data_IF_314626442138
#
_entry.id   IF_314626442138
#
_cell.length_a   1.000
_cell.length_b   1.000
_cell.length_c   1.000
_cell.angle_alpha   90.00
_cell.angle_beta   90.00
_cell.angle_gamma   90.00
#
_symmetry.space_group_name_H-M   'P 1'
#
loop_
_entity.id
_entity.type
_entity.pdbx_description
1 polymer ?
#
# COMPACT_ATOMS: atom_id res chain seq x y z
N UNK A 1 15.90 -0.91 -10.22
CA UNK A 1 15.67 0.13 -11.44
C UNK A 1 14.42 0.41 -12.15
N UNK A 2 13.88 1.34 -12.13
CA UNK A 2 12.10 1.50 -13.31
C UNK A 2 13.17 1.23 -14.32
N UNK A 3 12.14 -0.06 -15.09
CA UNK A 3 12.43 -0.48 -16.58
C UNK A 3 11.61 -0.24 -17.65
N UNK A 4 9.93 0.45 -17.21
CA UNK A 4 8.86 0.86 -18.06
C UNK A 4 8.32 1.90 -17.38
N UNK A 5 7.91 3.08 -17.59
CA UNK A 5 6.95 3.89 -16.45
C UNK A 5 5.78 4.25 -18.20
N UNK A 6 4.75 3.82 -17.41
CA UNK A 6 3.31 4.31 -18.33
C UNK A 6 2.22 5.13 -17.28
N UNK A 7 1.35 5.65 -17.84
CA UNK A 7 0.54 7.14 -17.39
C UNK A 7 -0.48 6.91 -18.02
N UNK A 8 -1.96 6.67 -16.90
CA UNK A 8 -3.02 6.48 -17.51
C UNK A 8 -3.69 7.08 -16.46
N UNK A 9 -4.93 7.57 -16.83
CA UNK A 9 -5.88 8.31 -15.75
C UNK A 9 -5.11 8.84 -15.19
N UNK A 10 -4.23 9.03 -14.39
CA UNK A 10 -3.58 9.77 -13.33
C UNK A 10 -3.09 8.56 -12.29
N UNK A 11 -3.26 7.55 -13.18
CA UNK A 11 -2.50 6.70 -12.73
C UNK A 11 -0.82 6.24 -13.21
N UNK A 12 0.11 6.19 -12.58
CA UNK A 12 1.13 6.28 -12.69
C UNK A 12 1.57 4.64 -12.59
N UNK A 13 1.79 3.87 -13.47
CA UNK A 13 2.43 2.43 -13.63
C UNK A 13 4.05 2.26 -14.07
N UNK A 14 4.89 1.60 -12.92
CA UNK A 14 6.21 1.64 -13.20
C UNK A 14 6.55 0.37 -12.90
N UNK A 15 7.10 -0.51 -14.12
CA UNK A 15 7.59 -1.91 -14.25
C UNK A 15 8.94 -1.54 -13.49
N UNK A 16 9.46 -2.45 -12.36
CA UNK A 16 10.61 -2.07 -11.51
C UNK A 16 11.43 -3.47 -11.75
N UNK A 17 12.87 -3.75 -11.48
CA UNK A 17 14.28 -4.54 -10.95
C UNK A 17 14.08 -5.09 -9.17
N UNK A 18 12.88 -4.29 -8.63
CA UNK A 18 13.09 -4.52 -7.44
C UNK A 18 12.72 -6.21 -7.14
N UNK A 19 13.69 -6.40 -6.43
CA UNK A 19 13.15 -7.84 -5.91
C UNK A 19 13.09 -7.70 -4.22
N UNK A 20 11.97 -8.29 -4.24
CA UNK A 20 10.50 -8.20 -3.14
C UNK A 20 10.63 -9.42 -2.24
N UNK A 21 11.96 -10.41 -2.74
CA UNK A 21 11.38 -12.38 -1.38
C UNK A 21 11.70 -11.51 0.07
N UNK A 22 12.73 -10.84 0.19
CA UNK A 22 13.12 -10.83 1.78
C UNK A 22 11.87 -9.87 2.27
N UNK A 23 11.30 -9.03 1.77
CA UNK A 23 9.86 -8.44 2.04
C UNK A 23 8.70 -9.51 2.88
N UNK A 24 8.91 -10.58 2.08
CA UNK A 24 7.75 -11.81 2.37
C UNK A 24 8.20 -12.73 2.82
N UNK A 25 9.55 -12.86 3.19
CA UNK A 25 10.16 -13.81 3.86
C UNK A 25 9.88 -12.74 5.14
N UNK A 26 10.28 -11.85 5.46
CA UNK A 26 10.15 -10.65 6.64
C UNK A 26 8.47 -11.04 7.42
N UNK A 27 7.37 -10.25 6.38
CA UNK A 27 6.59 -10.62 6.39
C UNK A 27 5.97 -11.77 7.20
N UNK A 28 6.03 -13.42 6.52
CA UNK A 28 6.11 -14.53 7.10
C UNK A 28 6.54 -14.57 8.31
N UNK A 29 7.91 -14.49 8.68
CA UNK A 29 8.33 -14.43 9.82
C UNK A 29 7.88 -13.54 10.93
N UNK A 30 7.62 -12.54 11.06
CA UNK A 30 6.71 -11.77 11.89
C UNK A 30 5.43 -11.95 11.88
N UNK A 31 4.59 -12.99 10.68
CA UNK A 31 3.60 -13.37 11.26
C UNK A 31 3.26 -14.11 11.78
N UNK A 32 4.48 -15.19 11.88
CA UNK A 32 4.72 -16.58 12.94
C UNK A 32 5.26 -16.49 13.99
N UNK A 33 5.52 -14.94 14.38
CA UNK A 33 5.65 -14.08 15.60
C UNK A 33 4.17 -13.70 16.31
N UNK A 34 3.46 -13.76 15.66
CA UNK A 34 2.13 -12.74 15.42
C UNK A 34 2.76 -11.19 15.44
N UNK A 35 3.44 -10.85 14.93
CA UNK A 35 3.34 -9.64 14.75
C UNK A 35 2.78 -8.82 13.94
N UNK A 36 2.70 -9.67 12.86
CA UNK A 36 1.21 -9.66 11.50
C UNK A 36 -0.07 -10.09 12.15
N UNK A 37 -0.74 -8.47 11.71
CA UNK A 37 -2.19 -9.00 12.52
C UNK A 37 -3.02 -8.93 11.09
N UNK A 38 -4.16 -9.49 11.44
CA UNK A 38 -5.27 -9.97 10.84
C UNK A 38 -6.32 -8.64 10.87
N UNK A 39 -6.83 -8.16 9.71
CA UNK A 39 -7.86 -7.17 9.61
C UNK A 39 -9.04 -7.53 9.52
N UNK A 40 -10.21 -7.04 10.31
CA UNK A 40 -11.47 -7.53 9.96
C UNK A 40 -12.32 -6.24 8.70
N UNK A 41 -13.05 -6.93 8.86
CA UNK A 41 -14.20 -5.78 7.82
C UNK A 41 -14.46 -4.18 8.82
N UNK A 42 -14.61 -3.18 7.97
CA UNK A 42 -15.36 -1.65 8.16
C UNK A 42 -16.42 -2.14 8.82
N UNK A 43 -16.21 -1.17 9.93
CA UNK A 43 -17.83 -0.69 10.46
C UNK A 43 -18.44 0.32 9.95
N UNK A 44 -19.54 0.25 9.70
CA UNK A 44 -20.41 1.26 8.54
C UNK A 44 -21.46 1.47 9.46
N UNK A 45 -21.81 2.60 10.38
CA UNK A 45 -22.97 2.67 10.57
C UNK A 45 -23.49 1.92 12.38
N UNK A 46 -22.40 1.67 12.70
CA UNK A 46 -22.26 0.54 13.65
C UNK A 46 -22.41 -0.81 13.63
N UNK A 47 -22.22 -0.99 12.56
CA UNK A 47 -21.97 -2.82 11.84
C UNK A 47 -20.93 -2.75 11.74
N UNK A 48 -20.56 -4.03 11.94
CA UNK A 48 -19.04 -4.51 11.03
C UNK A 48 -19.74 -5.07 10.08
N UNK A 49 -19.08 -4.90 9.01
CA UNK A 49 -19.30 -5.41 7.34
C UNK A 49 -17.93 -6.58 7.51
N UNK A 50 -17.84 -8.05 8.39
CA UNK A 50 -17.14 -8.58 8.36
C UNK A 50 -15.93 -9.37 7.11
N UNK A 51 -16.72 -9.33 5.82
CA UNK A 51 -16.41 -9.59 4.81
C UNK A 51 -15.51 -8.78 4.05
N UNK A 52 -16.07 -7.59 4.17
CA UNK A 52 -15.30 -6.32 3.44
C UNK A 52 -13.87 -6.74 3.54
N UNK A 53 -13.28 -7.11 4.06
CA UNK A 53 -11.86 -7.27 4.37
C UNK A 53 -11.42 -8.28 4.96
N UNK A 54 -10.45 -9.14 4.55
CA UNK A 54 -9.94 -10.42 4.67
C UNK A 54 -7.93 -10.23 4.31
N UNK A 55 -7.69 -9.48 4.92
CA UNK A 55 -5.78 -9.92 4.56
C UNK A 55 -5.07 -9.53 5.78
N UNK A 56 -4.43 -9.64 6.14
CA UNK A 56 -2.49 -9.54 6.97
C UNK A 56 -1.94 -8.20 7.05
N UNK A 57 -1.43 -7.94 8.20
CA UNK A 57 -1.02 -6.58 7.50
C UNK A 57 0.18 -6.50 8.77
N UNK A 58 1.62 -5.96 8.31
CA UNK A 58 2.42 -5.42 8.99
C UNK A 58 3.15 -4.54 8.45
N UNK A 59 2.96 -3.21 9.34
CA UNK A 59 3.37 -1.65 9.28
C UNK A 59 4.60 -1.41 9.62
N UNK A 60 5.22 -1.12 8.76
CA UNK A 60 6.21 -0.55 8.13
C UNK A 60 6.88 1.01 8.98
N UNK A 61 6.43 1.57 10.12
CA UNK A 61 6.63 2.40 10.49
C UNK A 61 7.82 3.06 10.99
N UNK A 62 8.37 4.41 10.35
CA UNK A 62 9.32 5.27 11.08
C UNK A 62 8.80 5.76 11.76
N UNK A 63 7.98 6.55 12.00
CA UNK A 63 7.43 7.51 12.80
C UNK A 63 6.79 7.37 13.94
N UNK A 64 6.67 6.23 14.56
CA UNK A 64 5.76 5.83 15.98
C UNK A 64 6.80 6.19 16.63
N UNK A 65 6.32 7.11 17.51
CA UNK A 65 6.70 7.55 19.15
C UNK A 65 6.09 6.36 19.55
N UNK A 66 7.59 6.12 20.27
CA UNK A 66 7.01 4.99 21.40
C UNK A 66 6.25 5.33 22.97
N UNK A 67 6.14 6.54 22.47
CA UNK A 67 5.08 6.81 23.64
C UNK A 67 3.65 6.97 23.32
N UNK A 68 3.12 7.13 22.17
CA UNK A 68 2.41 7.35 21.71
C UNK A 68 1.21 5.84 20.60
N UNK A 69 2.93 4.86 20.91
CA UNK A 69 2.04 3.53 20.49
C UNK A 69 1.18 2.46 21.30
N UNK A 70 0.21 1.71 20.84
CA UNK A 70 -0.97 1.27 21.82
C UNK A 70 0.12 0.10 22.30
N UNK A 71 -0.32 -0.54 23.03
CA UNK A 71 -0.08 -1.67 24.19
C UNK A 71 0.23 -2.47 22.79
N UNK A 72 -0.90 -3.17 21.86
CA UNK A 72 -0.29 -3.99 21.23
C UNK A 72 0.60 -3.98 20.06
N UNK A 73 0.77 -2.58 19.89
CA UNK A 73 2.21 -2.33 18.86
C UNK A 73 3.75 -1.84 19.54
N UNK A 74 3.66 -2.12 20.89
CA UNK A 74 5.07 -2.63 21.33
C UNK A 74 5.53 -3.55 21.14
N UNK A 75 4.90 -4.93 20.85
CA UNK A 75 5.81 -6.18 19.80
C UNK A 75 5.88 -6.20 18.44
N UNK A 76 4.96 -5.01 17.51
CA UNK A 76 5.68 -4.51 16.17
C UNK A 76 7.15 -4.08 16.43
N UNK A 77 7.99 -3.29 17.61
CA UNK A 77 8.77 -2.88 17.11
C UNK A 77 10.29 -3.87 17.52
N UNK A 78 9.76 -4.93 17.41
CA UNK A 78 10.78 -6.14 17.47
C UNK A 78 12.06 -5.57 16.60
N UNK A 79 12.30 -5.39 15.63
CA UNK A 79 13.53 -4.82 15.09
C UNK A 79 13.31 -3.67 14.49
N UNK A 80 13.69 -2.42 14.63
CA UNK A 80 13.66 -1.34 14.34
C UNK A 80 14.83 -0.95 13.03
N UNK A 81 15.86 -1.57 13.37
CA UNK A 81 17.04 -1.47 12.26
C UNK A 81 16.20 -2.21 10.37
N UNK A 82 15.73 -3.42 11.22
CA UNK A 82 14.97 -4.29 9.94
C UNK A 82 14.53 -3.31 8.73
N UNK A 83 13.41 -2.88 9.81
CA UNK A 83 12.12 -1.64 9.56
C UNK A 83 12.67 -0.77 8.92
N UNK A 84 13.95 -0.13 9.12
CA UNK A 84 14.28 0.93 8.52
C UNK A 84 14.87 0.54 7.36
N UNK A 85 15.73 -0.80 7.45
CA UNK A 85 16.02 -0.97 5.97
C UNK A 85 15.39 -1.50 4.99
N UNK A 86 14.39 -1.69 5.27
CA UNK A 86 12.89 -2.32 3.95
C UNK A 86 12.79 -0.81 3.61
N UNK A 87 12.25 0.30 4.66
CA UNK A 87 11.80 1.23 4.27
C UNK A 87 12.15 2.07 3.26
N UNK A 88 14.53 2.48 3.45
CA UNK A 88 14.73 2.65 2.51
C UNK A 88 14.91 2.20 1.21
N UNK A 89 15.05 0.89 1.92
CA UNK A 89 14.84 -0.01 0.02
C UNK A 89 13.87 0.34 -0.72
N UNK A 90 12.60 0.56 -0.08
CA UNK A 90 11.34 0.74 -0.96
C UNK A 90 11.30 2.11 -1.28
N UNK A 91 11.51 3.03 -0.25
CA UNK A 91 11.67 4.75 -0.59
C UNK A 91 12.77 4.67 -1.94
N UNK A 92 13.81 3.92 -1.85
CA UNK A 92 14.58 4.15 -2.94
C UNK A 92 13.94 4.01 -4.33
N UNK A 93 13.17 3.26 -4.69
CA UNK A 93 12.14 3.06 -5.93
C UNK A 93 11.28 3.93 -5.90
N UNK A 94 10.45 4.15 -4.46
CA UNK A 94 9.26 5.43 -4.46
C UNK A 94 10.20 6.55 -4.81
N UNK A 95 11.24 6.95 -4.56
CA UNK A 95 11.59 8.55 -5.19
C UNK A 95 11.56 8.68 -6.24
N UNK A 96 12.10 7.90 -7.31
CA UNK A 96 12.37 7.81 -8.21
C UNK A 96 11.19 7.59 -9.05
N UNK A 97 10.01 7.07 -8.88
CA UNK A 97 8.59 7.18 -9.29
C UNK A 97 8.09 8.44 -9.18
N UNK A 98 8.41 8.97 -7.85
CA UNK A 98 7.70 9.78 -7.48
C UNK A 98 8.50 11.02 -8.59
N UNK A 99 9.59 11.18 -8.91
CA UNK A 99 10.15 12.03 -9.38
C UNK A 99 9.52 12.28 -10.89
N UNK A 100 9.29 10.97 -11.38
CA UNK A 100 8.69 10.58 -12.82
C UNK A 100 7.31 11.19 -12.56
N UNK A 101 6.65 11.27 -11.87
CA UNK A 101 4.98 11.35 -11.79
C UNK A 101 4.94 12.60 -11.27
N UNK A 102 5.99 13.86 -10.49
CA UNK A 102 5.89 14.66 -10.31
C UNK A 102 6.30 16.44 -11.70
N UNK A 103 7.10 14.91 -12.73
CA UNK A 103 7.56 15.43 -13.56
C UNK A 103 6.37 15.45 -15.21
N UNK A 104 5.58 14.62 -14.69
CA UNK A 104 4.42 14.05 -15.50
C UNK A 104 3.78 15.18 -14.89
N UNK A 105 3.06 15.80 -13.49
CA UNK A 105 2.11 16.18 -13.28
C UNK A 105 2.78 17.46 -12.40
N UNK A 106 3.41 18.34 -13.04
CA UNK A 106 3.90 19.52 -12.03
C UNK A 106 3.31 20.48 -11.52
N UNK A 107 1.80 20.58 -11.42
CA UNK A 107 0.79 20.80 -10.30
C UNK A 107 1.41 20.54 -8.64
N UNK A 108 1.86 18.90 -8.64
CA UNK A 108 2.12 18.47 -7.48
C UNK A 108 3.43 18.83 -7.19
N UNK A 109 4.31 20.04 -7.92
CA UNK A 109 5.62 20.35 -7.04
C UNK A 109 4.92 21.49 -6.02
N UNK A 110 3.69 21.91 -6.10
CA UNK A 110 3.26 23.15 -4.84
C UNK A 110 2.77 22.45 -3.65
N UNK A 111 3.10 21.60 -3.66
CA UNK A 111 2.52 20.69 -2.57
C UNK A 111 4.01 20.45 -1.94
N UNK A 112 4.09 20.02 -0.71
CA UNK A 112 5.25 19.56 0.28
C UNK A 112 4.72 18.47 1.36
N UNK A 113 5.32 17.46 0.20
CA UNK A 113 4.61 16.09 -0.30
C UNK A 113 6.06 15.40 0.56
N UNK A 114 5.20 14.31 1.52
CA UNK A 114 5.97 12.93 2.25
C UNK A 114 5.27 11.82 2.50
N UNK A 115 5.86 11.10 1.81
CA UNK A 115 5.88 9.80 2.62
C UNK A 115 6.02 8.91 3.93
N UNK A 116 4.43 8.86 4.34
CA UNK A 116 4.60 8.81 5.79
C UNK A 116 4.57 7.13 6.44
N UNK A 117 3.78 6.04 5.58
CA UNK A 117 4.07 5.07 5.91
C UNK A 117 3.72 4.06 5.08
N UNK A 118 4.43 2.41 5.34
CA UNK A 118 4.85 1.38 4.69
C UNK A 118 4.18 0.54 5.56
N UNK A 119 3.08 -0.78 4.49
CA UNK A 119 2.41 -1.48 5.24
C UNK A 119 3.00 -2.35 3.99
N UNK A 120 3.50 -3.88 5.01
CA UNK A 120 3.20 -4.93 3.94
C UNK A 120 1.88 -5.72 4.38
N UNK A 121 0.89 -6.02 3.05
CA UNK A 121 -0.52 -6.53 3.45
C UNK A 121 -0.21 -8.06 2.71
N UNK A 122 -0.82 -9.29 3.40
CA UNK A 122 -0.69 -10.40 2.56
C UNK A 122 -2.66 -10.27 2.55
N UNK A 123 -2.85 -11.00 1.20
CA UNK A 123 -4.43 -11.40 0.75
C UNK A 123 -4.14 -12.66 0.75
N UNK A 124 -4.47 -13.57 1.96
CA UNK A 124 -5.01 -14.85 0.95
C UNK A 124 -5.74 -15.51 0.10
N UNK A 125 -5.83 -16.35 -0.44
CA UNK A 125 -6.37 -16.94 -1.30
C UNK A 125 -7.76 -17.14 -1.00
N UNK A 126 -9.10 -16.03 -2.42
CA UNK A 126 -10.12 -15.88 -1.87
C UNK A 126 -10.38 -14.52 -1.01
N UNK A 127 -9.17 -14.31 -0.22
CA UNK A 127 -9.31 -13.03 0.56
C UNK A 127 -9.38 -12.08 -0.01
N UNK A 128 -9.01 -10.42 0.64
CA UNK A 128 -9.68 -9.16 -0.39
C UNK A 128 -10.09 -8.34 0.53
N UNK A 129 -9.56 -7.16 -0.44
CA UNK A 129 -10.31 -5.92 0.45
C UNK A 129 -11.24 -5.75 -0.54
N UNK A 130 -12.82 -5.82 -0.36
CA UNK A 130 -13.48 -6.11 -1.37
C UNK A 130 -14.36 -4.34 -1.27
N UNK A 131 -14.44 -3.92 -0.33
CA UNK A 131 -14.73 -2.72 -0.17
C UNK A 131 -14.61 -1.09 -0.98
N UNK A 132 -15.18 -0.93 -1.82
CA UNK A 132 -14.90 0.46 -2.84
C UNK A 132 -14.62 1.77 -1.91
N UNK A 133 -13.19 2.18 -2.11
CA UNK A 133 -12.86 3.03 -1.00
C UNK A 133 -11.95 4.18 -1.56
N UNK A 134 -11.50 5.48 -1.18
CA UNK A 134 -10.52 6.33 -1.08
C UNK A 134 -9.45 6.91 -0.54
N UNK A 135 -8.46 7.28 -0.54
CA UNK A 135 -7.70 7.35 0.41
C UNK A 135 -7.99 8.56 1.48
N UNK A 136 -8.51 9.87 1.25
CA UNK A 136 -8.90 10.64 2.00
C UNK A 136 -10.35 10.53 2.66
N UNK A 137 -11.27 9.44 2.82
CA UNK A 137 -12.55 10.10 3.06
C UNK A 137 -12.55 9.74 4.80
N UNK A 138 -11.96 10.14 4.77
CA UNK A 138 -11.86 10.47 6.34
C UNK A 138 -11.27 11.50 6.77
N UNK A 139 -11.68 12.69 8.40
CA UNK A 139 -10.87 13.87 8.85
C UNK A 139 -9.42 13.14 9.47
N UNK A 140 -8.83 11.96 9.91
CA UNK A 140 -7.61 11.52 9.70
C UNK A 140 -6.51 11.37 8.47
N UNK A 141 -7.40 10.83 7.41
CA UNK A 141 -6.76 10.72 6.25
C UNK A 141 -6.69 12.12 5.49
N UNK A 142 -7.26 13.33 5.14
CA UNK A 142 -7.66 14.39 4.37
C UNK A 142 -6.43 14.69 4.23
N UNK A 143 -5.00 14.13 4.53
CA UNK A 143 -3.83 15.07 3.89
C UNK A 143 -3.31 13.80 2.70
N UNK A 144 -3.85 12.74 2.48
CA UNK A 144 -3.28 11.82 1.55
C UNK A 144 -3.64 12.05 0.11
N UNK A 145 -2.79 12.64 -0.79
CA UNK A 145 -2.75 13.66 -2.02
C UNK A 145 -2.70 12.26 -3.09
N UNK A 146 -1.74 11.46 -2.79
CA UNK A 146 -1.64 10.38 -3.33
C UNK A 146 -1.66 8.93 -2.93
N UNK A 147 -1.88 7.80 -3.28
CA UNK A 147 -1.52 6.46 -2.88
C UNK A 147 -0.58 5.93 -3.53
N UNK A 148 0.08 4.94 -3.31
CA UNK A 148 1.56 4.29 -4.14
C UNK A 148 1.37 2.38 -3.13
N UNK A 149 1.37 1.36 -4.58
CA UNK A 149 1.27 0.58 -3.75
C UNK A 149 2.04 -0.66 -5.20
N UNK A 150 2.81 -1.41 -4.32
CA UNK A 150 3.75 -2.16 -4.86
C UNK A 150 3.53 -3.59 -4.88
N UNK A 151 2.96 -4.35 -6.18
CA UNK A 151 2.94 -5.80 -6.24
C UNK A 151 4.48 -6.29 -5.27
N UNK A 152 4.32 -7.53 -4.39
CA UNK A 152 5.60 -8.09 -4.36
C UNK A 152 5.74 -9.16 -5.11
N UNK A 153 4.62 -9.79 -5.74
CA UNK A 153 5.02 -11.23 -5.88
C UNK A 153 3.54 -11.32 -7.60
N UNK A 154 3.58 -12.12 -8.04
CA UNK A 154 2.59 -12.82 -8.85
C UNK A 154 1.56 -13.46 -8.62
N UNK A 155 0.33 -12.58 -8.83
CA UNK A 155 -0.86 -13.39 -9.05
C UNK A 155 -1.36 -13.86 -10.69
N UNK A 156 -1.73 -14.94 -11.46
CA UNK A 156 -2.19 -15.59 -12.46
C UNK A 156 -3.10 -15.13 -12.45
N UNK A 157 -4.12 -15.62 -11.52
CA UNK A 157 -5.58 -15.29 -11.39
C UNK A 157 -6.17 -14.79 -10.34
N UNK A 158 -6.63 -13.32 -11.02
CA UNK A 158 -7.74 -12.40 -9.70
C UNK A 158 -6.41 -11.59 -9.19
N UNK A 159 -6.77 -10.87 -7.93
CA UNK A 159 -5.84 -10.25 -7.00
C UNK A 159 -5.61 -8.86 -8.06
N UNK A 160 -6.32 -8.56 -8.81
CA UNK A 160 -5.97 -6.99 -10.08
C UNK A 160 -6.48 -6.14 -8.68
N UNK A 161 -5.90 -4.93 -8.98
CA UNK A 161 -6.16 -3.40 -7.75
C UNK A 161 -7.39 -2.89 -9.18
N UNK A 162 -8.40 -2.91 -8.76
CA UNK A 162 -9.82 -2.41 -9.61
C UNK A 162 -10.20 -0.79 -9.51
N UNK A 163 -10.62 0.40 -10.11
CA UNK A 163 -10.90 1.72 -10.34
C UNK A 163 -12.10 1.58 -11.01
N UNK A 164 -12.94 2.11 -9.71
CA UNK A 164 -14.74 1.78 -10.30
C UNK A 164 -14.97 2.71 -11.36
N UNK A 165 -14.40 4.24 -11.25
CA UNK A 165 -14.97 4.89 -12.42
C UNK A 165 -13.99 4.89 -13.45
N UNK A 166 -12.92 4.57 -13.05
CA UNK A 166 -12.16 4.34 -14.53
C UNK A 166 -12.23 3.21 -15.30
N UNK A 167 -13.13 1.87 -14.73
CA UNK A 167 -12.82 0.89 -15.37
C UNK A 167 -11.83 -0.13 -15.72
N UNK A 168 -10.42 0.37 -14.84
CA UNK A 168 -9.51 -0.08 -14.73
C UNK A 168 -9.17 -1.32 -14.11
N UNK A 169 -8.20 -2.06 -14.71
CA UNK A 169 -7.91 -3.49 -13.61
C UNK A 169 -6.58 -3.54 -13.90
N UNK A 170 -5.29 -3.19 -13.24
CA UNK A 170 -4.11 -3.51 -12.98
C UNK A 170 -3.84 -5.23 -12.13
N UNK A 171 -2.92 -5.89 -13.17
CA UNK A 171 -2.66 -7.26 -12.72
C UNK A 171 -1.54 -7.26 -11.59
N UNK A 172 -2.10 -8.23 -10.66
CA UNK A 172 -0.31 -8.28 -9.80
C UNK A 172 0.93 -8.67 -10.39
N UNK A 173 1.97 -7.89 -10.65
CA UNK A 173 2.89 -8.17 -11.87
C UNK A 173 4.03 -7.94 -10.68
N UNK A 174 4.97 -8.83 -9.64
CA UNK A 174 6.07 -8.70 -9.17
C UNK A 174 6.78 -8.21 -9.27
N UNK A 175 7.49 -6.50 -8.30
CA UNK A 175 7.83 -5.20 -8.92
C UNK A 175 7.36 -4.08 -9.33
N UNK A 176 6.06 -4.30 -10.04
CA UNK A 176 5.00 -3.55 -10.51
C UNK A 176 4.37 -2.22 -9.59
N UNK A 177 5.13 -0.96 -9.52
CA UNK A 177 5.01 -0.22 -8.96
C UNK A 177 3.24 0.93 -9.56
N UNK A 178 2.05 1.33 -8.91
CA UNK A 178 1.18 2.21 -8.90
C UNK A 178 1.22 3.20 -7.84
N UNK A 179 0.72 4.43 -8.48
CA UNK A 179 1.19 5.52 -8.03
C UNK A 179 -0.13 6.20 -8.38
N UNK A 180 -1.09 7.27 -7.66
CA UNK A 180 -1.85 7.32 -8.24
C UNK A 180 -2.78 8.41 -7.16
N UNK A 181 -3.90 9.54 -7.41
CA UNK A 181 -4.27 10.31 -6.69
C UNK A 181 -5.30 9.91 -5.09
N UNK A 182 -5.27 9.86 -4.24
CA UNK A 182 -5.94 9.07 -3.10
C UNK A 182 -7.51 9.96 -2.71
N UNK A 183 -7.99 10.56 -3.76
CA UNK A 183 -9.53 11.62 -3.72
C UNK A 183 -10.30 10.50 -4.44
N UNK A 184 -11.66 10.75 -4.37
CA UNK A 184 -12.88 9.89 -4.64
C UNK A 184 -12.34 9.74 -6.19
N UNK A 185 -12.10 10.42 -6.90
CA UNK A 185 -12.49 9.81 -8.69
C UNK A 185 -11.62 8.92 -8.81
N UNK A 186 -10.58 8.07 -7.99
CA UNK A 186 -9.63 6.86 -7.45
C UNK A 186 -10.33 6.05 -6.86
N UNK A 187 -11.37 5.87 -6.60
CA UNK A 187 -11.94 5.34 -5.72
C UNK A 187 -12.20 3.52 -6.49
N UNK A 188 -11.46 2.50 -5.63
CA UNK A 188 -10.78 1.26 -5.84
C UNK A 188 -11.49 0.18 -4.73
N UNK A 189 -10.75 -1.11 -5.20
CA UNK A 189 -10.74 -2.22 -4.43
C UNK A 189 -9.55 -3.29 -5.10
N UNK A 190 -9.21 -3.55 -3.56
CA UNK A 190 -8.69 -5.44 -4.27
C UNK A 190 -9.24 -6.35 -4.38
N UNK A 191 -9.31 -6.81 -5.16
CA UNK A 191 -9.73 -8.31 -6.21
C UNK A 191 -9.76 -9.29 -5.17
N UNK A 192 -10.24 -10.79 -5.29
CA UNK A 192 -9.94 -11.88 -4.15
C UNK A 192 -8.72 -12.38 -5.00
N UNK A 193 -7.54 -12.93 -4.89
CA UNK A 193 -6.67 -13.72 -5.71
C UNK A 193 -6.95 -14.80 -5.53
N UNK A 194 -7.37 -15.84 -6.84
CA UNK A 194 -7.10 -16.97 -6.98
C UNK A 194 -6.68 -18.28 -7.46
N UNK A 195 -5.68 -17.87 -7.47
CA UNK A 195 -4.62 -18.87 -8.14
C UNK A 195 -3.55 -18.75 -7.17
N UNK A 196 -3.22 -18.32 -6.26
CA UNK A 196 -2.51 -18.10 -4.69
C UNK A 196 -2.63 -16.99 -3.71
N UNK A 197 -1.35 -16.90 -2.45
CA UNK A 197 -1.58 -15.52 -2.04
C UNK A 197 -0.97 -14.60 -2.33
N UNK A 198 -1.40 -12.76 -2.76
CA UNK A 198 -1.12 -11.72 -2.77
C UNK A 198 -0.25 -11.49 -1.79
N UNK A 199 0.57 -10.30 -2.20
CA UNK A 199 1.63 -9.64 -1.22
C UNK A 199 1.69 -8.51 -2.01
N UNK A 200 1.70 -7.37 -0.90
CA UNK A 200 1.75 -5.84 -1.58
C UNK A 200 2.46 -4.79 -0.32
N UNK A 201 3.08 -4.13 -0.72
CA UNK A 201 3.91 -2.98 -0.16
C UNK A 201 2.82 -1.71 -0.41
N UNK A 202 2.20 -0.95 0.60
CA UNK A 202 1.40 -0.22 0.19
C UNK A 202 1.63 1.30 1.53
N UNK A 203 1.31 2.21 0.75
CA UNK A 203 1.26 3.74 1.69
C UNK A 203 1.00 5.06 1.46
N UNK A 204 0.80 5.66 2.10
CA UNK A 204 0.41 7.54 1.51
C UNK A 204 1.44 8.16 1.22
N UNK A 205 0.97 9.07 -0.22
CA UNK A 205 1.85 10.56 0.49
C UNK A 205 0.90 11.66 0.67
N UNK A 206 1.58 12.00 1.94
CA UNK A 206 0.68 13.17 2.60
C UNK A 206 1.22 14.70 2.17
N UNK A 207 0.23 15.53 2.16
CA UNK A 207 0.56 17.27 2.26
C UNK A 207 1.24 17.58 3.48
N UNK A 208 2.42 17.81 4.07
CA UNK A 208 2.32 18.06 5.20
C UNK A 208 2.62 19.67 5.83
N UNK A 209 2.42 20.52 4.15
CA UNK A 209 2.19 21.63 4.29
C UNK A 209 1.26 22.26 5.31
N UNK A 210 1.16 23.02 6.34
CA UNK A 210 0.07 23.27 7.26
C UNK A 210 -0.54 24.86 6.45
#
# INVERSE_FOLDING_TARGET
MITDIQFEDFIGIFDTEFNPSDFINYFDNCKDCNVAFNRGGFVQNGKKLADSRKDACLPIDYFMDESNAPPEMESFMVDKNLNSMYLKRYNQVLNQAMNEYAAKYERLTSYQLQSAYLNIQKTSKTGGYHYWHCEDSSTGSTRRVLAHMMYLNDVQEGGETEFLYLSRRYKPIKGRLLIWPGGFTHTHRGNPPLSGDKYVATGWVENVKL
#
